data_IF_045806157510
#
_entry.id   IF_045806157510
#
_cell.length_a   1.000
_cell.length_b   1.000
_cell.length_c   1.000
_cell.angle_alpha   90.00
_cell.angle_beta   90.00
_cell.angle_gamma   90.00
#
_symmetry.space_group_name_H-M   'P 1'
#
loop_
_entity.id
_entity.type
_entity.pdbx_description
1 polymer ?
#
# COMPACT_ATOMS: atom_id res chain seq x y z
N UNK A 1 -4.70 0.66 3.79
CA UNK A 1 -5.01 1.74 4.53
C UNK A 1 -7.16 2.04 4.00
N UNK A 2 -8.17 1.86 5.19
CA UNK A 2 -9.76 1.62 5.03
C UNK A 2 -10.09 3.18 4.84
N UNK A 3 -10.78 3.10 3.37
CA UNK A 3 -11.18 5.04 3.64
C UNK A 3 -13.35 4.34 3.68
N UNK A 4 -13.41 4.73 4.69
CA UNK A 4 -15.11 4.30 4.92
C UNK A 4 -15.66 5.32 3.64
N UNK A 5 -16.60 4.38 2.30
CA UNK A 5 -17.08 5.00 1.73
C UNK A 5 -18.96 5.76 2.34
N UNK A 6 -19.32 6.48 2.04
CA UNK A 6 -20.90 7.35 2.63
C UNK A 6 -21.52 6.17 2.96
N UNK A 7 -21.62 5.00 2.32
CA UNK A 7 -22.23 4.11 2.59
C UNK A 7 -21.92 3.21 4.12
N UNK A 8 -20.70 3.00 4.49
CA UNK A 8 -20.87 2.55 6.27
C UNK A 8 -20.81 3.53 7.35
N UNK A 9 -21.91 2.60 7.78
CA UNK A 9 -21.98 3.32 9.37
C UNK A 9 -21.50 2.97 10.22
N UNK A 10 -20.69 4.19 10.95
CA UNK A 10 -20.08 3.95 12.43
C UNK A 10 -20.74 3.99 13.34
N UNK A 11 -20.78 3.01 14.17
CA UNK A 11 -21.25 2.69 15.62
C UNK A 11 -20.11 2.50 16.73
N UNK A 12 -19.53 3.26 17.55
CA UNK A 12 -18.63 2.75 18.56
C UNK A 12 -16.92 2.15 17.98
N UNK A 13 -16.51 3.38 16.96
CA UNK A 13 -15.69 2.90 16.62
C UNK A 13 -15.45 1.52 15.20
N UNK A 14 -16.17 1.04 15.22
CA UNK A 14 -16.55 0.05 13.96
C UNK A 14 -17.46 0.63 12.75
N UNK A 15 -16.48 0.67 11.53
CA UNK A 15 -17.88 0.61 10.38
C UNK A 15 -18.22 -0.45 10.32
N UNK A 16 -19.61 -0.50 9.81
CA UNK A 16 -20.42 -1.93 9.09
C UNK A 16 -21.07 -1.45 8.10
N UNK A 17 -20.96 -2.22 6.94
CA UNK A 17 -21.68 -2.32 6.33
C UNK A 17 -22.69 -3.46 5.50
N UNK A 18 -23.88 -3.63 5.68
CA UNK A 18 -24.90 -4.55 4.89
C UNK A 18 -25.20 -4.17 4.08
N UNK A 19 -24.73 -5.59 2.94
CA UNK A 19 -25.28 -5.73 1.36
C UNK A 19 -25.83 -7.10 1.50
N UNK A 20 -27.07 -6.72 0.54
CA UNK A 20 -27.98 -8.30 0.07
C UNK A 20 -27.29 -8.67 -1.08
N UNK A 21 -27.08 -9.99 -1.66
CA UNK A 21 -26.78 -10.48 -2.81
C UNK A 21 -27.14 -12.08 -2.69
N UNK A 22 -27.40 -12.50 -4.27
CA UNK A 22 -27.94 -13.77 -4.62
C UNK A 22 -29.91 -13.78 -4.80
N UNK A 23 -29.63 -12.54 -5.49
CA UNK A 23 -31.50 -12.36 -5.13
C UNK A 23 -32.12 -11.86 -4.14
N UNK A 24 -31.46 -11.05 -3.24
CA UNK A 24 -31.71 -11.10 -1.67
C UNK A 24 -31.99 -11.82 -0.75
N UNK A 25 -31.47 -13.51 -0.80
CA UNK A 25 -31.31 -14.87 -0.06
C UNK A 25 -30.18 -14.76 0.74
N UNK A 26 -29.00 -13.76 0.62
CA UNK A 26 -28.44 -13.77 1.52
C UNK A 26 -27.86 -12.31 1.76
N UNK A 27 -28.15 -12.01 3.03
CA UNK A 27 -26.91 -10.50 3.44
C UNK A 27 -25.78 -10.94 4.34
N UNK A 28 -24.78 -10.17 3.70
CA UNK A 28 -23.40 -10.12 3.85
C UNK A 28 -23.54 -8.65 4.78
N UNK A 29 -22.44 -8.88 6.12
CA UNK A 29 -22.63 -7.65 7.47
C UNK A 29 -20.94 -7.61 7.46
N UNK A 30 -20.18 -6.53 6.62
CA UNK A 30 -18.89 -6.38 6.94
C UNK A 30 -18.38 -5.36 8.44
N UNK A 31 -17.63 -5.79 9.23
CA UNK A 31 -17.12 -4.69 9.82
C UNK A 31 -15.61 -4.42 10.08
N UNK A 32 -15.24 -3.33 10.07
CA UNK A 32 -13.88 -2.55 10.30
C UNK A 32 -13.80 -2.10 11.76
N UNK A 33 -12.50 -2.26 11.73
CA UNK A 33 -12.13 -2.29 13.37
C UNK A 33 -10.85 -0.30 12.55
N UNK A 34 -11.13 0.45 13.64
CA UNK A 34 -9.80 1.38 13.70
C UNK A 34 -8.69 0.78 13.44
N UNK A 35 -8.19 -0.87 13.74
CA UNK A 35 -6.75 -0.68 13.32
C UNK A 35 -7.01 -1.28 12.05
N UNK A 36 -8.37 -1.34 10.75
CA UNK A 36 -8.41 -1.62 9.62
C UNK A 36 -8.46 -3.20 9.53
N UNK A 37 -8.99 -4.31 10.52
CA UNK A 37 -9.09 -5.52 10.58
C UNK A 37 -10.61 -5.48 9.88
N UNK A 38 -10.75 -6.53 9.11
CA UNK A 38 -12.05 -6.46 8.30
C UNK A 38 -12.73 -7.93 9.22
N UNK A 39 -13.98 -7.97 9.07
CA UNK A 39 -14.44 -9.21 9.75
C UNK A 39 -15.96 -9.47 9.24
N UNK A 40 -16.34 -10.18 8.71
CA UNK A 40 -17.84 -10.83 7.68
C UNK A 40 -18.50 -11.62 8.27
N UNK A 41 -19.64 -11.71 8.19
CA UNK A 41 -20.86 -12.86 8.29
C UNK A 41 -21.99 -12.74 7.28
N UNK A 42 -22.41 -13.59 7.05
CA UNK A 42 -23.56 -14.17 5.97
C UNK A 42 -24.42 -14.54 6.51
N UNK A 43 -25.92 -13.76 6.04
CA UNK A 43 -26.99 -14.67 7.19
C UNK A 43 -27.58 -14.80 5.71
N UNK A 44 -28.31 -16.46 6.24
CA UNK A 44 -29.23 -16.69 5.32
C UNK A 44 -30.91 -16.12 5.12
N UNK A 45 -31.46 -15.12 4.55
CA UNK A 45 -32.45 -14.53 5.02
C UNK A 45 -33.74 -15.57 4.58
N UNK A 46 -33.74 -16.62 4.46
CA UNK A 46 -34.77 -17.34 4.65
C UNK A 46 -34.76 -17.53 6.39
N UNK A 47 -33.85 -18.63 6.62
CA UNK A 47 -33.57 -18.74 8.45
C UNK A 47 -32.99 -17.66 9.43
N UNK A 48 -32.37 -16.70 8.90
CA UNK A 48 -32.19 -15.62 9.65
C UNK A 48 -31.17 -15.97 10.45
N UNK A 49 -30.13 -17.32 10.15
CA UNK A 49 -29.22 -17.96 10.76
C UNK A 49 -27.86 -17.71 9.96
N UNK A 50 -26.67 -17.84 10.64
CA UNK A 50 -25.57 -17.54 9.92
C UNK A 50 -25.15 -19.04 9.19
N UNK A 51 -24.44 -18.24 7.73
CA UNK A 51 -24.69 -18.95 6.64
C UNK A 51 -22.82 -19.75 7.28
N UNK A 52 -22.86 -20.34 8.39
CA UNK A 52 -21.60 -21.17 8.46
C UNK A 52 -20.72 -22.06 7.86
N UNK A 53 -21.63 -22.32 6.46
CA UNK A 53 -20.43 -23.18 5.55
C UNK A 53 -19.37 -22.26 4.49
N UNK A 54 -19.59 -21.16 4.92
CA UNK A 54 -18.19 -20.03 4.45
C UNK A 54 -17.02 -20.20 4.98
N UNK A 55 -17.24 -20.68 6.25
CA UNK A 55 -16.58 -20.85 7.53
C UNK A 55 -15.39 -22.22 7.37
N UNK A 56 -16.44 -22.90 6.83
CA UNK A 56 -15.74 -24.71 6.77
C UNK A 56 -15.19 -24.97 5.25
N UNK A 57 -13.58 -24.84 5.77
CA UNK A 57 -13.15 -25.35 4.30
C UNK A 57 -13.40 -26.66 3.57
N UNK A 58 -14.12 -27.53 4.31
CA UNK A 58 -14.84 -29.34 3.76
C UNK A 58 -15.69 -29.21 3.14
N UNK A 59 -16.80 -28.14 3.57
CA UNK A 59 -18.01 -27.70 2.91
C UNK A 59 -18.30 -27.88 1.31
N UNK A 60 -18.56 -28.43 0.69
CA UNK A 60 -18.31 -28.33 -0.70
C UNK A 60 -19.84 -28.78 -1.11
N UNK A 61 -20.33 -28.30 -2.64
CA UNK A 61 -21.46 -28.61 -2.99
C UNK A 61 -21.45 -27.52 -4.23
N UNK A 62 -22.12 -27.70 -4.98
CA UNK A 62 -22.61 -26.47 -6.28
C UNK A 62 -23.45 -25.08 -5.08
N UNK A 63 -24.11 -25.63 -4.53
CA UNK A 63 -24.81 -23.89 -4.10
C UNK A 63 -23.79 -23.59 -3.05
N UNK A 64 -23.25 -24.69 -2.18
CA UNK A 64 -22.09 -23.71 -1.24
C UNK A 64 -21.13 -22.67 -2.14
N UNK A 65 -20.39 -23.98 -3.70
CA UNK A 65 -19.32 -22.85 -4.14
C UNK A 65 -20.04 -21.95 -4.97
N UNK A 66 -21.58 -21.26 -5.00
CA UNK A 66 -22.42 -20.57 -5.34
C UNK A 66 -22.39 -19.38 -4.58
N UNK A 67 -22.65 -19.81 -3.30
CA UNK A 67 -23.00 -18.59 -1.96
C UNK A 67 -21.14 -17.88 -2.29
N UNK A 68 -20.45 -19.05 -2.09
CA UNK A 68 -19.03 -18.63 -1.68
C UNK A 68 -18.51 -17.68 -3.00
N UNK A 69 -18.57 -17.92 -4.12
CA UNK A 69 -17.95 -17.14 -4.78
C UNK A 69 -18.98 -15.58 -5.02
N UNK A 70 -20.23 -15.68 -5.01
CA UNK A 70 -20.70 -14.15 -4.81
C UNK A 70 -20.30 -13.33 -4.04
N UNK A 71 -19.68 -14.23 -2.38
CA UNK A 71 -19.44 -13.42 -1.59
C UNK A 71 -18.17 -12.63 -1.81
N UNK A 72 -17.09 -13.27 -2.14
CA UNK A 72 -15.80 -13.25 -2.69
C UNK A 72 -16.08 -11.94 -4.09
N UNK A 73 -16.97 -12.23 -4.37
CA UNK A 73 -17.07 -10.80 -5.66
C UNK A 73 -17.65 -10.13 -4.67
N UNK A 74 -18.17 -10.16 -3.47
CA UNK A 74 -18.56 -8.88 -3.16
C UNK A 74 -17.70 -8.14 -2.20
N UNK A 75 -16.35 -9.23 -1.68
CA UNK A 75 -15.33 -8.59 -1.11
C UNK A 75 -14.33 -7.98 -1.84
N UNK A 76 -14.13 -8.27 -3.03
CA UNK A 76 -13.08 -7.89 -3.85
C UNK A 76 -13.97 -6.29 -4.38
N UNK A 77 -15.14 -6.21 -4.47
CA UNK A 77 -15.83 -4.52 -4.55
C UNK A 77 -15.51 -4.31 -3.80
N UNK A 78 -15.89 -4.34 -2.34
CA UNK A 78 -15.90 -3.79 -1.14
C UNK A 78 -14.54 -2.72 -1.12
N UNK A 79 -13.26 -4.05 -1.43
CA UNK A 79 -11.88 -3.56 -1.45
C UNK A 79 -11.12 -2.67 -2.41
N UNK A 80 -11.84 -3.46 -3.62
CA UNK A 80 -11.94 -2.18 -4.89
C UNK A 80 -12.20 -0.42 -4.55
N UNK A 81 -13.23 -0.52 -3.96
CA UNK A 81 -13.37 0.85 -3.87
C UNK A 81 -13.38 1.51 -1.92
N UNK A 82 -13.13 0.64 -1.38
CA UNK A 82 -12.60 1.57 -0.20
C UNK A 82 -11.04 0.93 0.78
N UNK A 83 -10.82 0.05 -0.09
CA UNK A 83 -9.20 -0.28 0.54
C UNK A 83 -8.28 0.10 -0.11
N UNK A 84 -6.47 0.54 0.22
CA UNK A 84 -5.84 1.06 -0.16
C UNK A 84 -4.74 -0.28 -0.10
N UNK A 85 -3.50 -0.26 -1.22
CA UNK A 85 -3.17 -1.80 -0.92
C UNK A 85 -1.60 -0.77 0.49
N UNK A 86 -1.68 -1.24 1.26
CA UNK A 86 -0.42 -1.14 2.18
C UNK A 86 0.67 -1.94 1.53
N UNK A 87 1.60 -1.21 1.04
CA UNK A 87 2.81 -1.98 -0.01
C UNK A 87 4.13 -1.53 1.05
N UNK A 88 4.07 -0.97 1.91
CA UNK A 88 4.79 -0.49 2.43
C UNK A 88 4.88 0.12 4.03
N UNK A 89 5.91 0.31 4.86
CA UNK A 89 5.67 -0.01 6.28
C UNK A 89 5.32 1.66 6.76
N UNK A 90 6.23 2.62 6.34
CA UNK A 90 5.59 3.92 6.81
C UNK A 90 4.33 4.12 5.90
N UNK A 91 3.58 5.36 6.69
CA UNK A 91 2.13 5.56 5.80
C UNK A 91 2.84 6.94 4.99
N UNK A 92 3.94 7.63 5.21
CA UNK A 92 4.16 8.42 4.00
C UNK A 92 4.80 7.62 2.59
N UNK A 93 5.17 6.19 3.02
CA UNK A 93 5.52 5.78 1.80
C UNK A 93 4.19 5.00 0.76
N UNK A 94 3.36 4.78 1.47
CA UNK A 94 2.66 4.36 0.79
C UNK A 94 1.17 5.43 0.38
N UNK A 95 1.61 6.96 1.25
CA UNK A 95 0.75 8.17 0.58
C UNK A 95 1.62 8.32 -0.76
N UNK A 96 2.91 8.35 -1.21
CA UNK A 96 3.97 8.87 -1.94
C UNK A 96 3.03 7.20 -3.10
N UNK A 97 3.14 6.76 -2.92
CA UNK A 97 3.08 5.53 -3.59
C UNK A 97 1.75 6.01 -4.50
N UNK A 98 0.38 5.85 -3.64
CA UNK A 98 -0.40 6.70 -4.44
C UNK A 98 -0.30 7.44 -5.30
N UNK A 99 -0.25 8.74 -4.56
CA UNK A 99 0.77 10.11 -5.25
C UNK A 99 1.43 9.54 -6.90
N UNK A 100 2.07 8.86 -6.89
CA UNK A 100 3.27 8.29 -8.03
C UNK A 100 1.96 7.92 -8.99
N UNK A 101 1.41 6.79 -8.68
CA UNK A 101 0.33 6.17 -9.14
C UNK A 101 -1.09 7.02 -9.99
N UNK A 102 -1.21 8.23 -8.83
CA UNK A 102 -2.12 9.05 -9.55
C UNK A 102 -1.90 9.87 -10.65
N UNK A 103 -0.45 10.43 -10.29
CA UNK A 103 0.48 11.33 -11.39
C UNK A 103 0.77 10.75 -12.28
N UNK A 104 1.33 9.49 -12.38
CA UNK A 104 2.75 8.77 -13.03
C UNK A 104 1.90 7.78 -13.66
N UNK A 105 0.79 7.10 -13.70
CA UNK A 105 0.17 5.62 -13.55
C UNK A 105 0.83 4.74 -13.71
N UNK A 106 1.70 4.86 -12.63
CA UNK A 106 2.53 3.62 -12.30
C UNK A 106 2.75 3.12 -10.74
N UNK A 107 2.67 1.64 -10.81
CA UNK A 107 2.38 1.21 -9.55
C UNK A 107 4.18 0.12 -9.74
N UNK A 108 4.70 0.18 -8.09
CA UNK A 108 5.83 -0.55 -7.98
C UNK A 108 5.85 -2.29 -8.19
N UNK A 109 7.16 -2.45 -9.07
CA UNK A 109 7.39 -3.94 -9.36
C UNK A 109 8.37 -4.38 -7.57
N UNK A 110 8.21 -5.70 -7.63
CA UNK A 110 8.79 -6.15 -6.53
C UNK A 110 9.97 -7.06 -6.59
N UNK A 111 11.08 -6.71 -7.55
CA UNK A 111 11.68 -7.57 -8.26
C UNK A 111 12.77 -8.73 -7.96
N UNK A 112 12.62 -8.45 -6.34
CA UNK A 112 13.42 -9.48 -5.21
C UNK A 112 12.29 -10.21 -4.26
N UNK A 113 10.53 -10.28 -4.54
CA UNK A 113 10.04 -11.10 -4.60
C UNK A 113 10.01 -12.65 -3.53
N UNK A 114 10.94 -13.06 -3.97
CA UNK A 114 11.68 -14.31 -3.35
C UNK A 114 12.72 -14.08 -2.37
N UNK A 115 12.98 -13.16 -1.94
CA UNK A 115 14.10 -12.87 -1.40
C UNK A 115 14.10 -12.38 0.48
N UNK A 116 13.77 -12.83 1.45
CA UNK A 116 13.46 -12.44 2.71
C UNK A 116 13.88 -11.08 3.22
N UNK A 117 15.14 -11.04 2.72
CA UNK A 117 15.74 -9.81 2.94
C UNK A 117 15.23 -8.51 1.94
N UNK A 118 15.05 -8.49 0.99
CA UNK A 118 15.04 -7.23 -0.19
C UNK A 118 13.24 -7.52 -0.39
N UNK A 119 12.34 -8.63 -0.28
CA UNK A 119 10.55 -8.72 -0.70
C UNK A 119 10.13 -7.62 -0.68
N UNK A 120 10.53 -6.03 0.04
CA UNK A 120 9.55 -5.18 0.67
C UNK A 120 10.68 -4.06 -0.23
N UNK A 121 10.94 -4.51 -1.33
CA UNK A 121 12.17 -3.58 -2.36
C UNK A 121 10.79 -3.01 -3.49
N UNK A 122 10.58 -2.14 -3.37
CA UNK A 122 9.30 -1.26 -4.38
C UNK A 122 10.22 -0.44 -5.52
N UNK A 123 10.40 -1.21 -6.64
CA UNK A 123 10.78 -0.44 -7.58
C UNK A 123 9.74 0.34 -8.68
N UNK A 124 9.60 1.87 -8.94
CA UNK A 124 8.92 2.42 -9.98
C UNK A 124 9.57 2.38 -11.08
N UNK A 125 9.28 2.00 -12.38
CA UNK A 125 9.65 2.06 -13.80
C UNK A 125 8.66 2.42 -14.67
N UNK A 126 9.89 3.92 -15.73
CA UNK A 126 8.64 3.90 -17.10
C UNK A 126 8.64 2.81 -17.61
N UNK A 127 7.10 2.91 -17.93
CA UNK A 127 6.47 2.36 -18.65
C UNK A 127 7.33 1.73 -20.37
N UNK A 128 7.40 2.91 -20.63
CA UNK A 128 8.33 2.86 -21.97
C UNK A 128 9.68 2.28 -22.18
N UNK A 129 10.55 2.76 -21.30
CA UNK A 129 12.23 2.17 -21.52
C UNK A 129 12.63 1.77 -20.17
N UNK A 130 11.70 1.43 -19.29
CA UNK A 130 11.97 0.28 -17.83
C UNK A 130 13.30 0.60 -17.44
N UNK A 131 13.39 2.25 -16.81
CA UNK A 131 14.37 2.53 -16.12
C UNK A 131 13.75 2.81 -15.13
N UNK A 132 14.48 2.92 -14.09
CA UNK A 132 13.89 3.23 -12.38
C UNK A 132 14.16 4.64 -12.70
N UNK A 133 12.95 5.43 -11.97
CA UNK A 133 12.76 6.71 -11.35
C UNK A 133 12.61 6.65 -9.97
N UNK A 134 12.24 5.59 -9.04
CA UNK A 134 12.27 5.89 -7.69
C UNK A 134 12.28 4.37 -7.56
N UNK A 135 12.94 3.96 -6.02
CA UNK A 135 13.07 2.77 -5.20
C UNK A 135 12.98 3.13 -3.94
N UNK A 136 11.76 2.58 -3.37
CA UNK A 136 11.69 2.55 -1.80
C UNK A 136 11.76 1.00 -1.08
N UNK A 137 12.48 0.95 -0.10
CA UNK A 137 13.58 0.48 0.57
C UNK A 137 13.26 0.12 1.99
N UNK A 138 12.68 -0.80 2.49
CA UNK A 138 13.35 -0.57 4.36
C UNK A 138 14.51 -1.07 4.55
N UNK A 139 15.24 -0.19 5.76
CA UNK A 139 16.51 -0.49 5.82
C UNK A 139 16.97 0.10 6.68
N UNK A 140 17.82 -0.23 7.74
CA UNK A 140 17.90 0.10 9.21
C UNK A 140 18.68 1.20 9.40
N UNK A 141 18.38 2.42 10.52
CA UNK A 141 18.62 3.62 9.68
C UNK A 141 19.80 3.93 10.30
N UNK A 142 20.82 2.93 10.94
CA UNK A 142 22.19 2.92 10.91
C UNK A 142 23.00 2.72 9.61
N UNK A 143 22.09 2.41 8.55
CA UNK A 143 23.27 2.35 7.04
C UNK A 143 22.96 3.77 6.72
N UNK A 144 21.96 5.09 7.03
CA UNK A 144 22.11 6.52 6.97
C UNK A 144 22.84 7.10 7.60
N UNK A 145 22.93 7.03 8.85
CA UNK A 145 23.54 7.50 10.31
C UNK A 145 23.69 6.98 11.12
N UNK A 146 25.10 7.09 11.96
CA UNK A 146 25.45 6.75 13.19
C UNK A 146 24.01 7.11 13.87
N UNK A 147 23.65 6.05 14.48
CA UNK A 147 22.26 6.87 15.32
C UNK A 147 22.32 4.93 16.38
N UNK A 148 21.80 5.37 18.03
CA UNK A 148 22.23 4.46 18.97
C UNK A 148 20.75 3.48 18.96
N UNK A 149 19.62 4.05 17.63
CA UNK A 149 18.43 3.10 17.45
C UNK A 149 18.50 2.54 15.99
N UNK A 150 18.55 1.60 15.86
CA UNK A 150 18.91 0.72 14.44
C UNK A 150 17.33 0.25 13.94
N UNK A 151 16.17 1.38 14.24
CA UNK A 151 14.94 0.83 14.36
C UNK A 151 14.72 1.24 12.26
N UNK A 152 14.06 0.03 11.52
CA UNK A 152 14.17 -0.16 10.66
C UNK A 152 13.01 1.00 9.84
N UNK A 153 13.37 1.71 8.64
CA UNK A 153 12.60 3.22 8.15
C UNK A 153 12.69 2.64 6.76
N UNK A 154 11.98 3.87 6.18
CA UNK A 154 11.43 3.51 4.74
C UNK A 154 12.26 4.62 4.15
N UNK A 155 12.82 4.26 3.43
CA UNK A 155 13.67 5.55 2.51
C UNK A 155 13.09 5.50 0.97
N UNK A 156 13.11 6.30 0.34
CA UNK A 156 13.12 6.46 -1.14
C UNK A 156 14.48 7.19 -1.57
N UNK A 157 15.08 5.71 -2.91
CA UNK A 157 15.81 6.77 -3.74
C UNK A 157 15.70 7.31 -4.83
N UNK A 158 16.10 8.46 -4.97
CA UNK A 158 15.74 9.70 -6.10
C UNK A 158 16.76 9.47 -7.27
N UNK A 159 16.73 10.05 -8.49
CA UNK A 159 18.00 10.73 -8.90
C UNK A 159 17.83 12.07 -9.27
N UNK A 160 18.66 12.65 -9.03
CA UNK A 160 19.18 14.03 -9.45
C UNK A 160 20.04 14.61 -10.01
N UNK A 161 20.40 16.12 -10.22
CA UNK A 161 21.00 16.61 -11.15
C UNK A 161 22.22 16.28 -10.15
N UNK A 162 23.68 16.09 -10.98
CA UNK A 162 24.51 16.14 -9.71
C UNK A 162 25.23 17.22 -9.52
N UNK A 163 24.93 18.25 -9.21
CA UNK A 163 24.93 19.80 -9.40
C UNK A 163 24.13 19.67 -7.98
N UNK A 164 23.19 19.46 -7.50
CA UNK A 164 22.27 19.49 -6.89
C UNK A 164 22.61 18.70 -5.14
N UNK A 165 23.50 17.28 -5.74
CA UNK A 165 23.75 16.69 -4.63
C UNK A 165 24.48 17.43 -3.66
N UNK A 166 25.39 18.03 -3.60
CA UNK A 166 25.39 18.99 -2.01
C UNK A 166 25.31 19.42 -1.37
N UNK A 167 23.89 20.47 -2.10
CA UNK A 167 22.55 21.24 -1.35
C UNK A 167 21.70 20.25 -0.97
N UNK A 168 21.36 19.42 -1.76
CA UNK A 168 20.43 18.65 -1.44
C UNK A 168 20.47 17.62 0.00
N UNK A 169 22.01 17.23 0.46
CA UNK A 169 22.57 16.60 1.14
C UNK A 169 22.64 17.27 2.61
N UNK A 170 22.28 18.60 3.07
CA UNK A 170 21.66 19.58 3.84
C UNK A 170 20.68 19.58 4.17
N UNK A 171 19.82 19.22 3.57
CA UNK A 171 18.33 19.54 3.82
C UNK A 171 18.18 18.03 4.94
N UNK A 172 17.53 18.35 6.25
CA UNK A 172 17.24 17.45 7.12
C UNK A 172 16.39 16.70 6.22
N UNK A 173 16.32 14.84 6.66
CA UNK A 173 16.08 13.61 5.91
C UNK A 173 16.12 13.42 4.59
N UNK A 174 17.39 14.11 3.64
CA UNK A 174 17.79 13.73 2.69
C UNK A 174 19.50 13.57 2.87
N UNK A 175 19.69 11.79 2.56
CA UNK A 175 21.12 11.47 2.65
C UNK A 175 21.89 11.01 1.30
N UNK A 176 22.94 11.00 1.13
CA UNK A 176 24.21 10.12 0.01
C UNK A 176 23.20 8.26 -0.17
N UNK A 177 22.74 8.67 -1.14
CA UNK A 177 21.95 7.01 -1.75
C UNK A 177 22.57 5.93 -1.29
N UNK A 178 21.53 5.31 -0.11
CA UNK A 178 22.07 3.90 -0.43
C UNK A 178 22.29 2.48 -1.50
N UNK A 179 23.01 2.52 -1.20
CA UNK A 179 23.21 1.50 -2.47
C UNK A 179 23.56 1.61 -4.08
N UNK A 180 23.65 3.13 -4.01
CA UNK A 180 23.67 3.80 -5.33
C UNK A 180 24.60 4.92 -5.51
N UNK A 181 25.10 5.63 -6.75
CA UNK A 181 26.11 6.26 -6.78
C UNK A 181 25.56 7.80 -5.95
N UNK A 182 26.30 8.14 -5.22
CA UNK A 182 25.77 9.56 -4.51
C UNK A 182 26.01 10.91 -5.37
N UNK A 183 26.94 11.01 -6.11
CA UNK A 183 26.48 12.23 -7.23
C UNK A 183 25.46 12.70 -8.10
N UNK A 184 24.57 10.89 -8.25
CA UNK A 184 23.23 11.11 -9.46
C UNK A 184 22.04 10.71 -8.68
N UNK A 185 22.01 9.97 -7.58
CA UNK A 185 21.30 9.60 -6.32
C UNK A 185 21.51 9.94 -4.70
N UNK A 186 19.94 10.62 -4.25
CA UNK A 186 19.63 10.73 -2.93
C UNK A 186 18.84 9.53 -2.49
N UNK A 187 19.18 9.45 -1.08
CA UNK A 187 18.10 8.78 -0.19
C UNK A 187 17.34 9.54 0.45
N UNK A 188 15.97 9.75 0.37
CA UNK A 188 15.19 10.31 1.43
C UNK A 188 14.35 9.52 2.39
N UNK A 189 14.49 9.70 3.70
CA UNK A 189 13.55 8.91 4.61
C UNK A 189 11.87 9.45 4.97
N UNK A 190 11.37 8.46 4.75
CA UNK A 190 9.87 8.58 4.82
C UNK A 190 9.35 8.65 6.30
N UNK A 191 9.28 9.03 7.17
CA UNK A 191 9.30 9.73 8.12
C UNK A 191 8.46 10.77 8.35
N UNK A 192 7.92 11.57 7.58
CA UNK A 192 7.30 12.82 7.63
C UNK A 192 8.51 14.24 7.82
N UNK A 193 9.99 13.53 7.97
CA UNK A 193 10.37 15.20 8.47
C UNK A 193 10.38 15.85 7.16
N UNK A 194 10.03 15.43 5.91
CA UNK A 194 9.74 16.38 4.33
C UNK A 194 8.64 16.17 4.35
N UNK A 195 7.68 17.17 4.10
CA UNK A 195 6.51 17.15 3.43
C UNK A 195 6.14 16.08 2.06
N UNK A 196 4.95 15.52 1.92
CA UNK A 196 4.97 14.48 0.72
C UNK A 196 5.10 15.52 -0.71
N UNK A 197 4.55 16.82 -0.71
CA UNK A 197 4.96 17.65 -1.78
C UNK A 197 6.22 18.08 -1.81
N UNK A 198 6.73 18.61 -1.23
CA UNK A 198 8.61 18.47 -1.44
C UNK A 198 8.94 16.74 -1.72
N UNK A 199 8.74 15.79 -1.78
CA UNK A 199 9.41 14.52 -1.85
C UNK A 199 8.96 14.27 -3.48
N UNK A 200 7.37 14.53 -4.23
CA UNK A 200 6.68 14.73 -5.45
C UNK A 200 7.43 15.21 -6.14
N UNK A 201 7.75 16.39 -5.50
CA UNK A 201 8.71 17.23 -6.44
C UNK A 201 10.02 16.69 -6.76
N UNK A 202 10.85 16.61 -5.83
CA UNK A 202 11.79 15.39 -6.20
C UNK A 202 12.03 14.41 -6.76
N UNK A 203 10.67 13.32 -6.72
CA UNK A 203 10.30 12.10 -7.66
C UNK A 203 10.03 12.87 -9.15
N UNK A 204 9.19 13.90 -9.13
CA UNK A 204 8.79 14.59 -10.35
C UNK A 204 10.63 14.59 -11.59
N UNK A 205 11.36 15.45 -10.43
CA UNK A 205 12.54 15.87 -11.30
C UNK A 205 13.34 14.23 -11.42
N UNK A 206 13.37 13.27 -10.49
CA UNK A 206 14.13 11.97 -11.15
C UNK A 206 13.19 11.17 -12.31
N UNK A 207 11.68 11.22 -12.34
CA UNK A 207 11.04 10.94 -13.42
C UNK A 207 11.43 11.32 -14.46
N UNK A 208 12.17 12.88 -14.74
CA UNK A 208 12.02 13.50 -15.81
C UNK A 208 13.65 12.81 -15.96
N UNK A 209 14.84 13.41 -15.14
CA UNK A 209 16.27 12.89 -15.56
C UNK A 209 16.44 11.36 -16.17
N UNK A 210 14.95 10.51 -16.16
CA UNK A 210 15.38 9.03 -16.18
C UNK A 210 14.17 8.77 -17.90
N UNK A 211 13.33 9.46 -18.24
CA UNK A 211 12.87 9.30 -19.20
C UNK A 211 13.66 8.86 -20.74
#
# INVERSE_FOLDING_TARGET
>A
MFFPPVRFHKVNDIYTLEKTFLDGNFKAIFSVNTKGEITGKVIDQMTLDEYYQLRQEEANGAYVHTVRTAYVSLLKDIAASCCRDILFTSLQANRLTQNILDRFQVKPDFPWGHSTRYQSYGVFRHASNRKWFALIMNVKRTVLVKVANPNPIDIINLKIQPEQAEQLHHIPGIYPAYHMNHKLWISVVLDDTLSDENIMSLIKTSYLLTQ
#
